data_IF_410659566802
#
_entry.id   IF_410659566802
#
_cell.length_a   1.000
_cell.length_b   1.000
_cell.length_c   1.000
_cell.angle_alpha   90.00
_cell.angle_beta   90.00
_cell.angle_gamma   90.00
#
_symmetry.space_group_name_H-M   'P 1'
#
loop_
_entity.id
_entity.type
_entity.pdbx_description
1 polymer ?
#
# COMPACT_ATOMS: atom_id res chain seq x y z
N UNK A 1 -28.51 3.92 -9.61
CA UNK A 1 -27.94 2.65 -10.62
C UNK A 1 -27.41 1.85 -9.88
N UNK A 2 -27.56 0.35 -9.93
CA UNK A 2 -27.07 -0.96 -9.51
C UNK A 2 -25.42 -0.88 -10.03
N UNK A 3 -24.98 -0.82 -9.18
CA UNK A 3 -23.29 -1.60 -9.59
C UNK A 3 -23.09 -2.69 -10.23
N UNK A 4 -22.69 -2.64 -11.40
CA UNK A 4 -22.37 -4.49 -11.64
C UNK A 4 -20.78 -3.87 -11.81
N UNK A 5 -20.09 -5.79 -11.60
CA UNK A 5 -19.13 -5.95 -12.04
C UNK A 5 -18.71 -5.77 -13.55
N UNK A 6 -17.54 -5.22 -13.91
CA UNK A 6 -16.78 -4.78 -15.13
C UNK A 6 -16.32 -6.13 -15.51
N UNK A 7 -15.68 -6.78 -14.66
CA UNK A 7 -15.12 -8.45 -15.09
C UNK A 7 -15.91 -9.32 -15.86
N UNK A 8 -15.38 -9.58 -16.68
CA UNK A 8 -15.80 -10.37 -17.83
C UNK A 8 -16.15 -11.67 -17.13
N UNK A 9 -17.93 -11.98 -17.50
CA UNK A 9 -18.36 -13.51 -17.23
C UNK A 9 -18.67 -13.22 -15.74
N UNK A 10 -18.28 -11.72 -14.98
CA UNK A 10 -18.92 -11.99 -13.67
C UNK A 10 -20.54 -10.76 -13.52
N UNK A 11 -20.75 -11.90 -12.57
CA UNK A 11 -22.49 -11.64 -12.97
C UNK A 11 -23.22 -10.73 -11.62
N UNK A 12 -21.65 -10.65 -10.37
CA UNK A 12 -21.68 -9.62 -9.42
C UNK A 12 -22.58 -8.57 -9.40
N UNK A 13 -23.27 -7.60 -8.16
CA UNK A 13 -24.00 -6.78 -8.33
C UNK A 13 -24.02 -6.26 -6.98
N UNK A 14 -23.75 -5.30 -6.66
CA UNK A 14 -23.78 -4.39 -5.25
C UNK A 14 -25.06 -4.23 -4.76
N UNK A 15 -26.66 -4.72 -5.39
CA UNK A 15 -28.01 -4.61 -4.64
C UNK A 15 -28.29 -6.09 -4.38
N UNK A 16 -27.87 -7.30 -4.90
CA UNK A 16 -27.98 -8.43 -4.75
C UNK A 16 -26.82 -9.35 -3.50
N UNK A 17 -25.30 -8.54 -3.76
CA UNK A 17 -24.34 -9.45 -3.24
C UNK A 17 -23.92 -8.04 -2.51
N UNK A 18 -24.68 -7.81 -1.25
CA UNK A 18 -24.65 -6.74 -0.01
C UNK A 18 -23.29 -7.17 1.13
N UNK A 19 -22.55 -8.57 0.59
CA UNK A 19 -21.64 -8.95 1.38
C UNK A 19 -20.27 -8.06 0.79
N UNK A 20 -20.29 -8.19 -0.56
CA UNK A 20 -18.90 -7.72 -1.40
C UNK A 20 -18.92 -5.88 -1.35
N UNK A 21 -17.83 -6.13 -1.35
CA UNK A 21 -17.38 -4.05 -1.95
C UNK A 21 -17.13 -4.32 -3.07
N UNK A 22 -17.58 -3.21 -3.42
CA UNK A 22 -17.68 -2.97 -4.94
C UNK A 22 -16.30 -1.64 -5.34
N UNK A 23 -15.27 -1.68 -6.06
CA UNK A 23 -13.84 -0.68 -5.96
C UNK A 23 -14.18 0.19 -7.01
N UNK A 24 -14.52 1.34 -7.27
CA UNK A 24 -13.86 2.14 -8.24
C UNK A 24 -12.80 2.17 -9.39
N UNK A 25 -13.07 1.98 -10.44
CA UNK A 25 -11.85 2.27 -11.55
C UNK A 25 -10.66 3.90 -10.88
N UNK A 26 -9.49 3.43 -10.12
CA UNK A 26 -8.94 4.51 -9.99
C UNK A 26 -9.06 5.83 -11.00
N UNK A 27 -8.88 7.06 -10.11
CA UNK A 27 -8.84 7.86 -10.76
C UNK A 27 -7.40 8.66 -11.32
N UNK A 28 -7.32 9.70 -12.36
CA UNK A 28 -5.79 9.97 -12.24
C UNK A 28 -5.76 11.32 -11.95
N UNK A 29 -4.81 11.53 -10.78
CA UNK A 29 -4.43 12.54 -9.70
C UNK A 29 -3.73 13.54 -10.54
N UNK A 30 -3.78 14.72 -10.76
CA UNK A 30 -2.77 15.69 -11.37
C UNK A 30 -2.56 16.86 -10.09
N UNK A 31 -2.98 17.25 -9.42
CA UNK A 31 -2.93 18.15 -8.44
C UNK A 31 -1.87 17.78 -7.57
N UNK A 32 -1.17 16.55 -7.43
CA UNK A 32 -0.42 15.66 -6.07
C UNK A 32 0.92 15.68 -6.67
N UNK A 33 1.65 16.44 -7.68
CA UNK A 33 3.08 16.26 -8.66
C UNK A 33 2.82 15.30 -9.84
N UNK A 34 4.27 15.27 -10.34
CA UNK A 34 4.07 14.62 -11.41
C UNK A 34 4.02 13.43 -11.43
N UNK A 35 4.32 12.55 -9.98
CA UNK A 35 4.93 11.27 -9.75
C UNK A 35 3.32 10.62 -9.34
N UNK A 36 2.67 11.45 -8.41
CA UNK A 36 1.50 10.80 -8.41
C UNK A 36 0.48 10.49 -9.42
N UNK A 37 0.94 11.44 -10.71
CA UNK A 37 0.13 11.83 -11.78
C UNK A 37 0.29 10.25 -12.82
N UNK A 38 1.75 10.20 -12.88
CA UNK A 38 2.09 9.35 -13.21
C UNK A 38 1.86 7.51 -12.93
N UNK A 39 1.86 7.75 -11.15
CA UNK A 39 1.80 6.53 -10.77
C UNK A 39 -0.04 6.33 -11.41
N UNK A 40 -0.62 7.07 -10.66
CA UNK A 40 -2.24 6.86 -10.60
C UNK A 40 -3.00 6.51 -11.96
N UNK A 41 -1.85 7.10 -13.43
CA UNK A 41 -2.41 6.77 -14.51
C UNK A 41 -1.86 5.13 -14.85
N UNK A 42 -1.07 5.06 -14.31
CA UNK A 42 0.05 3.61 -15.06
C UNK A 42 -1.28 2.32 -14.05
N UNK A 43 -1.82 2.86 -12.82
CA UNK A 43 -2.51 2.02 -12.15
C UNK A 43 -3.67 2.04 -13.01
N UNK A 44 -4.69 3.25 -13.39
CA UNK A 44 -5.86 3.44 -14.51
C UNK A 44 -6.06 2.29 -15.56
N UNK A 45 -3.93 2.31 -16.50
CA UNK A 45 -3.64 1.61 -17.74
C UNK A 45 -4.44 0.45 -17.21
N UNK A 46 -3.01 0.12 -15.92
CA UNK A 46 -2.89 -1.53 -15.71
C UNK A 46 -4.46 -2.31 -15.25
N UNK A 47 -5.51 -1.40 -14.94
CA UNK A 47 -6.75 -1.64 -14.39
C UNK A 47 -7.83 -1.87 -15.85
N UNK A 48 -7.80 -1.20 -16.76
CA UNK A 48 -8.15 -1.30 -17.87
C UNK A 48 -7.51 -2.59 -18.58
N UNK A 49 -6.03 -2.38 -18.70
CA UNK A 49 -5.68 -3.86 -19.41
C UNK A 49 -5.92 -5.36 -18.94
N UNK A 50 -6.16 -5.21 -17.40
CA UNK A 50 -6.47 -6.60 -16.92
C UNK A 50 -7.97 -6.60 -17.21
N UNK A 51 -9.02 -5.55 -17.33
CA UNK A 51 -10.22 -6.14 -17.47
C UNK A 51 -10.33 -6.01 -19.51
N UNK A 52 -9.23 -6.09 -20.14
CA UNK A 52 -9.66 -6.20 -21.45
C UNK A 52 -11.13 -6.09 -22.27
N UNK A 53 -12.20 -5.49 -21.39
CA UNK A 53 -13.24 -5.42 -22.20
C UNK A 53 -13.22 -4.16 -23.22
N UNK A 54 -13.63 -4.63 -24.74
CA UNK A 54 -13.64 -3.40 -25.78
C UNK A 54 -14.62 -2.49 -25.59
N UNK A 55 -16.07 -2.87 -24.91
CA UNK A 55 -17.37 -2.12 -24.36
C UNK A 55 -16.89 -0.95 -23.32
N UNK A 56 -15.21 -1.40 -22.76
CA UNK A 56 -15.22 -0.12 -21.98
C UNK A 56 -14.74 1.08 -22.49
N UNK A 57 -15.60 2.49 -22.05
CA UNK A 57 -15.44 3.94 -22.53
C UNK A 57 -14.99 4.58 -22.29
N UNK A 58 -14.00 5.96 -21.75
CA UNK A 58 -13.82 6.76 -20.99
C UNK A 58 -14.48 7.31 -20.63
N UNK A 59 -15.75 7.92 -21.53
CA UNK A 59 -17.81 7.96 -20.52
C UNK A 59 -17.85 7.22 -19.30
N UNK A 60 -17.66 5.95 -19.53
CA UNK A 60 -17.93 4.87 -18.92
C UNK A 60 -17.28 4.70 -17.57
N UNK A 61 -15.73 5.54 -17.03
CA UNK A 61 -15.09 5.37 -16.54
C UNK A 61 -15.79 5.72 -14.62
N UNK A 62 -16.11 6.49 -14.64
CA UNK A 62 -16.88 7.12 -13.04
C UNK A 62 -17.58 6.18 -12.97
N UNK A 63 -18.40 4.93 -13.75
CA UNK A 63 -19.61 4.44 -13.29
C UNK A 63 -18.94 2.63 -13.03
N UNK A 64 -17.46 2.74 -13.79
CA UNK A 64 -16.79 1.31 -13.78
C UNK A 64 -16.83 1.01 -12.53
N UNK A 65 -17.08 -0.35 -11.82
CA UNK A 65 -16.84 -1.32 -10.73
C UNK A 65 -16.23 -2.71 -11.00
N UNK A 66 -15.72 -2.73 -9.76
CA UNK A 66 -14.95 -4.39 -10.05
C UNK A 66 -15.29 -4.53 -8.36
N UNK A 67 -16.10 -6.02 -8.11
CA UNK A 67 -16.19 -6.77 -7.12
C UNK A 67 -15.08 -6.93 -6.14
N UNK A 68 -14.65 -7.52 -4.33
CA UNK A 68 -13.68 -7.71 -3.79
C UNK A 68 -13.15 -9.49 -4.48
N UNK A 69 -14.06 -9.92 -5.06
CA UNK A 69 -13.98 -11.22 -5.69
C UNK A 69 -12.40 -11.34 -6.28
N UNK A 70 -12.37 -10.18 -7.37
CA UNK A 70 -11.15 -9.98 -7.99
C UNK A 70 -9.80 -9.32 -7.81
N UNK A 71 -9.60 -9.42 -6.46
CA UNK A 71 -8.93 -9.04 -5.44
C UNK A 71 -8.57 -10.14 -4.15
N UNK A 72 -7.13 -10.53 -3.70
CA UNK A 72 -6.68 -11.21 -2.42
C UNK A 72 -6.99 -10.93 -2.09
N UNK A 73 -7.37 -9.31 -1.64
CA UNK A 73 -8.37 -9.14 -0.29
C UNK A 73 -8.88 -7.66 -0.81
N UNK A 74 -8.13 -6.54 -0.91
CA UNK A 74 -8.54 -5.18 -1.38
C UNK A 74 -7.83 -4.59 -2.38
N UNK A 75 -7.97 -3.19 -3.00
CA UNK A 75 -6.58 -2.14 -3.81
C UNK A 75 -6.16 -2.24 -3.15
N UNK A 76 -4.78 -2.65 -3.01
CA UNK A 76 -3.81 -1.82 -2.30
C UNK A 76 -3.61 -0.16 -2.46
N UNK A 77 -2.66 0.16 -1.75
CA UNK A 77 -2.15 1.81 -1.69
C UNK A 77 -1.70 2.08 -3.40
N UNK A 78 -1.87 3.59 -3.25
CA UNK A 78 -1.13 4.18 -5.12
C UNK A 78 0.48 3.51 -5.15
N UNK A 79 0.78 4.12 -4.05
CA UNK A 79 2.66 3.73 -4.46
C UNK A 79 2.83 2.62 -3.86
N UNK A 80 2.37 1.33 -3.55
CA UNK A 80 2.52 0.04 -3.35
C UNK A 80 2.51 -0.65 -4.65
N UNK A 81 3.11 -0.06 -5.10
CA UNK A 81 3.08 -0.74 -7.03
C UNK A 81 3.53 -2.32 -6.63
N UNK A 82 4.16 -2.80 -6.00
CA UNK A 82 4.98 -4.51 -6.36
C UNK A 82 3.64 -5.11 -5.46
N UNK A 83 2.60 -4.38 -4.99
CA UNK A 83 1.70 -5.47 -4.22
C UNK A 83 0.91 -6.18 -5.32
N UNK A 84 0.93 -7.37 -5.05
CA UNK A 84 -0.53 -8.20 -6.04
C UNK A 84 -1.71 -7.64 -6.65
N UNK A 85 -2.47 -6.58 -4.87
CA UNK A 85 -3.90 -6.28 -5.31
C UNK A 85 -3.53 -4.98 -5.67
N UNK A 86 -2.40 -4.57 -6.59
CA UNK A 86 -1.88 -2.93 -7.09
C UNK A 86 -3.24 -2.33 -8.18
N UNK A 87 -3.85 -4.34 -8.91
CA UNK A 87 -4.59 -4.11 -10.13
C UNK A 87 -5.37 -5.69 -9.87
N UNK A 88 -6.63 -5.60 -10.19
CA UNK A 88 -7.80 -6.56 -9.98
C UNK A 88 -6.77 -7.79 -11.16
N UNK A 89 -6.68 -9.30 -10.40
CA UNK A 89 -5.68 -10.05 -11.07
C UNK A 89 -6.62 -11.57 -11.17
N UNK A 90 -7.47 -11.32 -9.67
CA UNK A 90 -7.98 -13.19 -10.17
C UNK A 90 -9.35 -12.80 -10.69
N UNK A 91 -9.46 -13.96 -10.96
CA UNK A 91 -10.45 -14.49 -11.77
C UNK A 91 -11.33 -13.37 -12.82
N UNK A 92 -10.29 -13.31 -13.60
CA UNK A 92 -10.74 -12.33 -14.91
C UNK A 92 -11.57 -12.81 -15.92
N UNK A 93 -11.97 -14.16 -15.51
CA UNK A 93 -12.92 -14.86 -16.68
C UNK A 93 -12.28 -15.26 -18.01
N UNK A 94 -10.93 -14.90 -18.05
CA UNK A 94 -10.67 -15.35 -18.98
C UNK A 94 -9.17 -16.60 -19.08
N UNK A 95 -8.75 -17.11 -20.20
CA UNK A 95 -7.75 -18.17 -20.27
C UNK A 95 -6.85 -17.72 -19.52
N UNK A 96 -5.75 -17.99 -19.09
CA UNK A 96 -4.67 -17.27 -18.39
C UNK A 96 -3.46 -17.00 -19.11
N UNK A 97 -3.56 -17.67 -20.97
CA UNK A 97 -2.90 -16.89 -21.56
C UNK A 97 -2.81 -15.55 -22.13
N UNK A 98 -3.95 -14.92 -21.87
CA UNK A 98 -4.48 -13.34 -21.62
C UNK A 98 -4.09 -12.70 -20.82
N UNK A 99 -3.67 -12.99 -19.49
CA UNK A 99 -3.76 -12.44 -18.46
C UNK A 99 -2.13 -12.26 -18.09
N UNK A 100 -1.97 -11.10 -17.85
CA UNK A 100 -0.24 -10.89 -16.99
C UNK A 100 -0.44 -12.04 -15.90
N UNK A 101 0.62 -12.77 -15.36
CA UNK A 101 0.59 -12.99 -14.38
C UNK A 101 0.87 -12.58 -13.24
N UNK A 102 -0.07 -12.71 -12.07
CA UNK A 102 0.04 -11.40 -10.90
C UNK A 102 1.41 -12.04 -10.37
N UNK A 103 1.88 -10.70 -9.48
CA UNK A 103 2.74 -10.82 -8.41
C UNK A 103 2.38 -11.80 -7.88
N UNK A 104 3.56 -12.56 -7.40
CA UNK A 104 2.89 -13.78 -6.38
C UNK A 104 2.82 -12.93 -5.31
N UNK A 105 2.22 -13.50 -4.21
CA UNK A 105 1.46 -13.09 -3.02
C UNK A 105 2.74 -13.57 -2.44
N UNK A 106 3.76 -14.63 -2.47
CA UNK A 106 4.91 -15.20 -1.77
C UNK A 106 6.08 -14.19 -1.91
N UNK A 107 6.01 -13.31 -3.08
CA UNK A 107 7.12 -12.51 -3.57
C UNK A 107 7.05 -11.63 -2.86
N UNK A 108 5.66 -10.77 -2.92
CA UNK A 108 5.59 -9.63 -2.27
C UNK A 108 5.43 -9.65 -0.73
N UNK A 109 5.71 -11.20 0.24
CA UNK A 109 5.18 -11.03 1.22
C UNK A 109 7.27 -11.28 1.91
N UNK A 110 7.90 -11.76 0.78
CA UNK A 110 9.71 -11.97 0.85
C UNK A 110 10.02 -10.69 0.66
N UNK A 111 9.58 -9.59 -0.03
CA UNK A 111 9.71 -8.38 -0.23
C UNK A 111 9.80 -7.23 1.12
N UNK A 112 8.26 -7.57 1.59
CA UNK A 112 8.25 -6.93 2.74
C UNK A 112 9.13 -7.07 4.36
N UNK A 113 9.62 -8.96 4.40
CA UNK A 113 10.29 -9.57 5.26
C UNK A 113 11.37 -8.86 5.08
N UNK A 114 11.87 -9.00 4.11
CA UNK A 114 13.71 -7.97 3.71
C UNK A 114 13.74 -7.01 3.90
N UNK A 115 12.53 -5.64 3.60
CA UNK A 115 12.49 -4.42 4.04
C UNK A 115 12.41 -4.23 5.62
N UNK A 116 11.73 -4.94 6.32
CA UNK A 116 11.59 -5.12 7.61
C UNK A 116 12.82 -5.29 8.26
N UNK A 117 13.59 -6.34 7.58
CA UNK A 117 14.67 -6.63 8.39
C UNK A 117 15.77 -5.63 8.09
N UNK A 118 15.95 -5.04 7.20
CA UNK A 118 16.45 -3.28 6.58
C UNK A 118 16.24 -2.60 7.90
N UNK A 119 15.16 -2.38 8.01
CA UNK A 119 14.74 -1.46 8.81
C UNK A 119 15.23 -1.53 10.56
N UNK A 120 15.13 -2.87 11.03
CA UNK A 120 15.42 -3.29 12.07
C UNK A 120 17.04 -3.16 12.56
N UNK A 121 17.99 -3.44 11.19
CA UNK A 121 19.17 -3.21 11.05
C UNK A 121 19.67 -1.71 11.71
N UNK A 122 18.83 -0.96 10.26
CA UNK A 122 19.42 0.34 10.52
C UNK A 122 19.13 1.21 11.73
N UNK A 123 17.48 0.59 12.44
CA UNK A 123 17.55 1.08 13.58
C UNK A 123 18.63 0.69 14.86
N UNK A 124 19.17 -0.69 14.52
CA UNK A 124 19.91 -1.06 15.30
C UNK A 124 21.06 -0.53 15.48
N UNK A 125 21.68 0.15 14.27
CA UNK A 125 23.04 0.69 13.70
C UNK A 125 22.86 1.95 14.44
N UNK A 126 22.27 2.74 14.04
CA UNK A 126 21.71 3.81 14.33
C UNK A 126 21.47 4.35 16.04
N UNK A 127 20.95 3.68 16.68
CA UNK A 127 21.04 3.50 18.56
C UNK A 127 22.73 3.14 18.88
N UNK A 128 23.15 2.72 18.13
CA UNK A 128 24.43 2.22 18.51
C UNK A 128 25.75 3.04 18.32
N UNK A 129 25.21 4.25 17.39
CA UNK A 129 26.03 5.21 16.94
C UNK A 129 25.43 6.29 17.85
N UNK A 130 24.42 6.78 18.39
CA UNK A 130 24.00 7.19 19.69
C UNK A 130 24.66 7.00 21.08
N UNK A 131 24.89 5.98 20.85
CA UNK A 131 24.95 5.48 22.18
C UNK A 131 26.71 5.37 22.68
N UNK A 132 27.15 6.05 21.29
CA UNK A 132 28.86 6.20 21.33
C UNK A 132 28.90 7.93 21.49
N UNK A 133 28.35 8.44 20.93
CA UNK A 133 28.06 9.61 20.87
C UNK A 133 27.88 10.52 22.30
N UNK A 134 27.67 9.55 23.24
CA UNK A 134 27.26 10.17 24.89
C UNK A 134 28.72 10.35 25.10
N UNK A 135 29.53 11.06 25.91
CA UNK A 135 29.81 11.52 26.51
C UNK A 135 29.82 10.86 27.92
N UNK A 136 30.48 10.09 28.18
CA UNK A 136 30.39 9.39 30.00
C UNK A 136 30.26 10.57 30.83
N UNK A 137 29.69 10.43 31.57
CA UNK A 137 29.43 11.54 32.39
C UNK A 137 30.28 10.98 33.54
N UNK A 138 31.67 11.71 34.39
CA UNK A 138 32.13 11.03 35.09
C UNK A 138 31.44 10.84 36.14
N UNK A 139 31.12 9.94 37.55
CA UNK A 139 30.84 10.29 38.51
C UNK A 139 30.84 10.77 39.36
N UNK A 140 32.00 10.98 39.37
CA UNK A 140 32.53 12.42 40.61
C UNK A 140 31.98 13.60 40.41
N UNK A 141 30.84 14.03 39.73
CA UNK A 141 29.96 15.27 39.48
C UNK A 141 28.94 15.46 40.57
N UNK A 142 28.81 14.51 41.36
CA UNK A 142 27.46 14.45 42.10
C UNK A 142 27.52 14.61 44.06
N UNK A 143 28.70 15.00 44.21
CA UNK A 143 28.73 14.95 45.37
C UNK A 143 28.70 16.23 46.09
N UNK A 144 28.98 17.31 44.82
CA UNK A 144 28.79 18.34 45.37
C UNK A 144 27.53 19.22 46.18
N UNK A 145 26.14 18.87 46.01
CA UNK A 145 25.32 19.03 46.03
C UNK A 145 24.56 18.87 47.11
N UNK A 146 24.97 18.69 48.21
CA UNK A 146 24.78 18.14 49.57
C UNK A 146 25.38 18.68 50.76
N UNK A 147 25.81 19.82 50.64
CA UNK A 147 26.12 20.40 51.99
C UNK A 147 25.22 21.49 52.53
N UNK A 148 24.55 20.91 53.77
CA UNK A 148 23.45 21.67 54.08
C UNK A 148 24.16 23.21 54.69
N UNK A 149 23.29 24.36 54.79
CA UNK A 149 23.74 25.36 54.60
C UNK A 149 23.34 25.64 55.87
N UNK A 150 24.65 26.07 56.69
CA UNK A 150 25.00 25.77 57.93
C UNK A 150 24.18 27.32 58.63
N UNK A 151 23.51 27.48 58.98
CA UNK A 151 22.63 28.68 59.60
C UNK A 151 23.50 28.85 61.00
N UNK A 152 24.02 30.27 61.07
CA UNK A 152 24.93 30.75 62.06
C UNK A 152 23.95 32.29 62.45
N UNK A 153 23.53 32.03 63.80
CA UNK A 153 22.91 33.03 64.52
C UNK A 153 24.00 33.69 65.27
#
# INVERSE_FOLDING_TARGET
>A
MPAFCAVYGCSNRHDRERNRSFYRLPKVITHQGQKSKDLSQARREKWLTNIARRDIRPSSYGNLRICSDHFIDKPSDLYDTLNPDWAPTVLMGRPDSFCSPPPSLERYKRLKNRLAKKKHSGAAVALLDLKSSIPEKNPNELEYQLKPAETNC
#
